data_IF_128457788843
#
_entry.id   IF_128457788843
#
_cell.length_a   1.000
_cell.length_b   1.000
_cell.length_c   1.000
_cell.angle_alpha   90.00
_cell.angle_beta   90.00
_cell.angle_gamma   90.00
#
_symmetry.space_group_name_H-M   'P 1'
#
loop_
_entity.id
_entity.type
_entity.pdbx_description
1 polymer ?
#
# COMPACT_ATOMS: atom_id res chain seq x y z
N UNK A 1 29.75 -11.19 35.08
CA UNK A 1 28.90 -9.83 34.69
C UNK A 1 28.94 -9.05 33.65
N UNK A 2 27.77 -9.58 33.07
CA UNK A 2 27.69 -9.33 31.42
C UNK A 2 26.15 -8.24 31.13
N UNK A 3 26.46 -7.09 31.43
CA UNK A 3 25.05 -6.43 31.28
C UNK A 3 24.97 -6.05 29.55
N UNK A 4 24.06 -7.30 29.20
CA UNK A 4 23.40 -7.24 27.96
C UNK A 4 22.46 -5.99 28.00
N UNK A 5 23.39 -4.66 26.91
CA UNK A 5 22.73 -3.58 27.08
C UNK A 5 21.06 -4.31 25.88
N UNK A 6 19.75 -3.61 26.13
CA UNK A 6 18.55 -3.73 25.52
C UNK A 6 18.71 -2.90 24.66
N UNK A 7 18.94 -2.39 23.75
CA UNK A 7 18.67 -1.29 22.66
C UNK A 7 17.08 -1.50 22.66
N UNK A 8 16.34 -0.64 22.21
CA UNK A 8 15.21 -0.54 22.21
C UNK A 8 15.19 -0.56 20.62
N UNK A 9 14.80 -2.01 19.99
CA UNK A 9 14.59 -1.86 18.68
C UNK A 9 13.23 -0.61 18.20
N UNK A 10 12.40 -0.23 19.24
CA UNK A 10 11.37 0.44 18.59
C UNK A 10 11.67 2.08 17.86
N UNK A 11 12.66 2.33 18.06
CA UNK A 11 13.28 3.99 17.26
C UNK A 11 13.59 3.46 16.01
N UNK A 12 14.31 2.69 15.35
CA UNK A 12 14.37 2.25 13.69
C UNK A 12 13.49 2.33 13.19
N UNK A 13 12.24 2.20 13.33
CA UNK A 13 10.74 2.27 12.36
C UNK A 13 10.69 3.77 12.36
N UNK A 14 10.67 4.35 12.56
CA UNK A 14 10.39 6.00 12.39
C UNK A 14 10.73 6.62 11.27
N UNK A 15 11.96 6.51 10.50
CA UNK A 15 12.65 7.37 10.15
C UNK A 15 12.42 6.91 8.35
N UNK A 16 11.58 5.54 8.05
CA UNK A 16 11.27 5.46 6.60
C UNK A 16 10.26 6.25 6.18
N UNK A 17 9.09 6.64 6.63
CA UNK A 17 7.88 7.36 6.19
C UNK A 17 7.91 8.32 5.79
N UNK A 18 9.30 8.66 5.00
CA UNK A 18 9.33 10.26 4.52
C UNK A 18 9.61 10.20 2.61
N UNK A 19 9.72 9.02 2.01
CA UNK A 19 9.90 9.06 0.46
C UNK A 19 8.25 9.10 0.01
N UNK A 20 7.45 9.79 0.05
CA UNK A 20 6.29 9.92 -1.25
C UNK A 20 5.63 11.37 -1.53
N UNK A 21 6.40 12.13 -0.85
CA UNK A 21 6.38 14.07 -1.96
C UNK A 21 5.88 13.30 -2.89
N UNK A 22 4.76 13.53 -3.89
CA UNK A 22 4.24 13.27 -4.91
C UNK A 22 5.10 14.34 -5.69
N UNK A 23 5.95 14.22 -6.63
CA UNK A 23 6.75 14.91 -7.24
C UNK A 23 5.76 15.94 -8.42
N UNK A 24 5.31 17.12 -7.78
CA UNK A 24 4.62 17.86 -8.38
C UNK A 24 5.37 19.12 -9.50
N UNK A 25 5.11 19.06 -10.49
CA UNK A 25 6.32 19.89 -11.33
C UNK A 25 6.39 21.70 -10.50
N UNK A 26 7.63 21.81 -10.42
CA UNK A 26 7.60 22.85 -10.03
C UNK A 26 7.88 23.96 -11.24
N UNK A 27 6.63 25.28 -11.35
CA UNK A 27 6.08 26.02 -12.63
C UNK A 27 6.66 27.40 -12.29
N UNK A 28 7.23 28.16 -13.24
CA UNK A 28 7.96 29.19 -12.98
C UNK A 28 7.38 30.54 -14.35
N UNK A 29 7.03 31.55 -13.85
CA UNK A 29 6.72 32.68 -14.86
C UNK A 29 7.73 33.21 -15.67
N UNK A 30 7.63 32.70 -16.50
CA UNK A 30 9.23 32.79 -17.53
C UNK A 30 8.70 34.52 -17.80
N UNK A 31 7.43 34.84 -17.93
CA UNK A 31 7.26 36.46 -18.82
C UNK A 31 6.35 37.18 -17.96
N UNK A 32 6.81 37.28 -16.58
CA UNK A 32 6.08 37.87 -15.47
C UNK A 32 4.71 38.29 -15.23
N UNK A 33 4.19 36.95 -15.17
CA UNK A 33 2.41 36.30 -15.11
C UNK A 33 2.61 36.78 -13.91
N UNK A 34 1.17 37.19 -13.61
CA UNK A 34 0.72 37.43 -11.87
C UNK A 34 0.93 36.00 -11.52
N UNK A 35 0.74 36.39 -10.11
CA UNK A 35 0.02 34.79 -9.21
C UNK A 35 -1.21 34.58 -9.86
N UNK A 36 -2.08 35.36 -9.71
CA UNK A 36 -3.35 34.92 -9.98
C UNK A 36 -3.87 34.46 -11.79
N UNK A 37 -2.77 34.79 -12.66
CA UNK A 37 -2.53 34.49 -13.88
C UNK A 37 -2.31 32.36 -13.83
N UNK A 38 -0.98 32.38 -12.66
CA UNK A 38 -0.82 31.39 -12.91
C UNK A 38 -1.30 30.92 -12.70
N UNK A 39 -2.03 30.69 -11.41
CA UNK A 39 -3.17 29.68 -10.80
C UNK A 39 -4.78 29.30 -11.84
N UNK A 40 -4.90 30.28 -12.60
CA UNK A 40 -5.94 30.35 -13.48
C UNK A 40 -5.14 29.70 -15.03
N UNK A 41 -4.00 29.94 -15.46
CA UNK A 41 -3.67 28.88 -16.14
C UNK A 41 -3.37 27.50 -15.42
N UNK A 42 -2.81 27.01 -14.82
CA UNK A 42 -1.86 26.01 -13.82
C UNK A 42 -3.87 25.24 -13.73
N UNK A 43 -5.00 25.36 -13.20
CA UNK A 43 -6.28 25.03 -13.36
C UNK A 43 -5.83 24.81 -14.80
N UNK A 44 -6.64 25.34 -15.96
CA UNK A 44 -7.02 25.14 -17.43
C UNK A 44 -5.98 24.18 -17.83
N UNK A 45 -4.80 24.51 -17.19
CA UNK A 45 -3.94 22.87 -17.85
C UNK A 45 -4.22 21.84 -17.31
N UNK A 46 -4.62 21.65 -15.94
CA UNK A 46 -4.74 20.66 -15.20
C UNK A 46 -6.05 19.89 -15.36
N UNK A 47 -7.08 20.87 -16.12
CA UNK A 47 -8.57 20.58 -16.75
C UNK A 47 -7.85 20.00 -17.92
N UNK A 48 -7.79 20.28 -18.94
CA UNK A 48 -6.67 20.17 -20.29
C UNK A 48 -6.19 18.68 -20.38
N UNK A 49 -4.96 18.21 -19.37
CA UNK A 49 -4.45 17.05 -19.15
C UNK A 49 -5.27 15.98 -18.80
N UNK A 50 -6.44 16.07 -17.76
CA UNK A 50 -7.62 14.94 -17.54
C UNK A 50 -7.85 14.76 -18.71
N UNK A 51 -8.53 15.98 -19.59
CA UNK A 51 -9.24 15.66 -20.72
C UNK A 51 -8.34 14.57 -21.90
N UNK A 52 -7.63 14.84 -21.76
CA UNK A 52 -6.67 14.78 -22.90
C UNK A 52 -5.81 13.64 -22.44
N UNK A 53 -5.38 13.20 -21.20
CA UNK A 53 -4.53 11.68 -20.43
C UNK A 53 -5.68 10.46 -19.99
N UNK A 54 -6.94 11.39 -19.43
CA UNK A 54 -7.90 10.84 -19.69
C UNK A 54 -7.80 9.84 -17.33
N UNK A 55 -6.58 10.88 -17.14
CA UNK A 55 -6.00 10.72 -15.59
C UNK A 55 -6.97 11.78 -14.35
N UNK A 56 -7.68 10.91 -14.01
CA UNK A 56 -8.05 11.91 -12.64
C UNK A 56 -7.38 11.68 -11.43
N UNK A 57 -6.79 13.02 -11.06
CA UNK A 57 -5.42 12.78 -9.80
C UNK A 57 -6.67 12.73 -8.57
N UNK A 58 -7.84 13.93 -8.41
CA UNK A 58 -8.88 13.23 -7.83
C UNK A 58 -9.85 12.13 -7.48
N UNK A 59 -10.00 11.22 -8.06
CA UNK A 59 -10.28 10.02 -8.36
C UNK A 59 -9.42 9.35 -7.68
N UNK A 60 -7.67 9.45 -7.83
CA UNK A 60 -6.90 8.04 -7.59
C UNK A 60 -6.75 8.70 -6.16
N UNK A 61 -6.83 10.39 -5.94
CA UNK A 61 -6.64 9.88 -4.33
C UNK A 61 -7.79 9.40 -3.48
N UNK A 62 -9.15 9.36 -4.19
CA UNK A 62 -10.34 8.89 -2.98
C UNK A 62 -10.13 7.64 -2.94
N UNK A 63 -9.46 6.67 -4.31
CA UNK A 63 -9.07 5.17 -3.97
C UNK A 63 -8.37 5.06 -3.41
N UNK A 64 -6.90 5.61 -2.77
CA UNK A 64 -6.16 5.66 -1.96
C UNK A 64 -6.58 5.36 -0.58
N UNK A 65 -7.57 6.60 -0.52
CA UNK A 65 -8.30 6.53 0.84
C UNK A 65 -9.35 5.01 1.33
N UNK A 66 -9.85 4.48 0.65
CA UNK A 66 -10.50 3.57 0.65
C UNK A 66 -9.93 2.40 1.10
N UNK A 67 -8.54 3.11 1.62
CA UNK A 67 -7.92 1.70 2.18
C UNK A 67 -7.63 0.43 1.35
N UNK A 68 -6.37 -0.21 1.23
CA UNK A 68 -6.10 -1.62 0.85
C UNK A 68 -6.89 -2.92 1.43
N UNK A 69 -6.67 -4.25 0.77
CA UNK A 69 -7.92 -5.37 1.31
C UNK A 69 -7.32 -5.57 2.76
N UNK A 70 -7.93 -5.66 3.43
CA UNK A 70 -8.09 -5.72 4.90
C UNK A 70 -7.26 -7.46 5.07
N UNK A 71 -6.31 -6.99 5.74
CA UNK A 71 -5.06 -7.43 6.51
C UNK A 71 -5.61 -8.88 6.90
N UNK A 72 -5.76 -10.22 6.61
CA UNK A 72 -6.72 -11.09 7.16
C UNK A 72 -5.75 -11.08 8.73
N UNK A 73 -6.22 -11.17 9.35
CA UNK A 73 -5.53 -11.44 10.99
C UNK A 73 -6.18 -12.69 11.39
N UNK A 74 -5.24 -13.72 12.29
CA UNK A 74 -5.72 -15.11 13.38
C UNK A 74 -5.95 -16.00 12.24
N UNK A 75 -5.37 -16.30 11.27
CA UNK A 75 -5.22 -17.46 10.16
C UNK A 75 -4.33 -18.42 11.35
N UNK A 76 -3.39 -18.56 12.17
CA UNK A 76 -2.42 -19.30 12.80
C UNK A 76 -3.78 -19.70 14.30
N UNK A 77 -5.12 -18.60 14.65
CA UNK A 77 -5.97 -19.12 15.42
C UNK A 77 -7.22 -20.40 14.96
N UNK A 78 -7.33 -19.58 13.58
CA UNK A 78 -7.91 -20.10 12.93
C UNK A 78 -7.67 -21.74 12.87
N UNK A 79 -6.53 -21.56 12.39
CA UNK A 79 -5.82 -23.38 11.73
C UNK A 79 -5.97 -24.05 13.22
N UNK A 80 -5.63 -23.21 14.63
CA UNK A 80 -5.33 -24.09 15.42
C UNK A 80 -6.42 -24.90 15.50
N UNK A 81 -7.87 -24.12 15.46
CA UNK A 81 -9.18 -24.62 16.20
C UNK A 81 -9.89 -25.88 15.04
N UNK A 82 -9.75 -25.39 13.66
CA UNK A 82 -9.67 -26.13 13.23
C UNK A 82 -8.76 -27.42 12.96
N UNK A 83 -7.86 -26.95 13.01
CA UNK A 83 -6.65 -28.25 13.36
C UNK A 83 -6.86 -29.22 14.86
N UNK A 84 -7.57 -28.56 15.51
CA UNK A 84 -7.87 -29.05 17.24
C UNK A 84 -9.55 -29.58 16.67
N UNK A 85 -10.14 -29.52 16.34
CA UNK A 85 -11.48 -30.11 15.75
C UNK A 85 -11.40 -31.55 15.06
N UNK A 86 -10.22 -31.84 13.88
CA UNK A 86 -9.79 -32.51 13.25
C UNK A 86 -8.81 -33.66 14.05
N UNK A 87 -7.85 -33.33 14.92
CA UNK A 87 -7.40 -34.04 15.26
C UNK A 87 -8.06 -34.93 16.81
N UNK A 88 -9.19 -34.20 16.98
CA UNK A 88 -9.96 -34.76 18.33
C UNK A 88 -10.62 -35.78 17.34
N UNK A 89 -11.37 -35.64 16.64
CA UNK A 89 -12.50 -36.46 15.70
C UNK A 89 -11.22 -37.56 14.93
N UNK A 90 -10.29 -37.54 14.41
CA UNK A 90 -9.23 -38.67 14.36
C UNK A 90 -8.60 -39.78 15.92
N UNK A 91 -8.20 -38.65 16.69
CA UNK A 91 -7.74 -38.84 17.58
C UNK A 91 -9.26 -39.72 18.62
N UNK A 92 -10.06 -39.82 18.52
CA UNK A 92 -11.53 -40.45 19.19
C UNK A 92 -11.43 -41.36 18.58
N UNK A 93 -11.32 -41.69 17.25
CA UNK A 93 -11.18 -42.71 16.78
C UNK A 93 -10.12 -43.94 17.05
N UNK A 94 -8.80 -43.29 17.91
CA UNK A 94 -7.58 -44.29 18.15
C UNK A 94 -7.99 -44.29 19.46
N UNK A 95 -8.45 -43.79 20.11
CA UNK A 95 -8.67 -44.30 21.72
C UNK A 95 -8.34 -43.12 22.36
N UNK A 96 -8.08 -41.27 21.79
CA UNK A 96 -7.78 -40.48 22.43
C UNK A 96 -7.98 -39.07 21.64
N UNK A 97 -8.90 -38.77 22.15
CA UNK A 97 -9.56 -37.36 21.82
C UNK A 97 -8.50 -35.90 21.96
N UNK A 98 -7.95 -36.13 23.16
CA UNK A 98 -7.13 -35.18 23.41
C UNK A 98 -5.57 -34.82 23.09
N UNK A 99 -4.83 -36.07 22.94
CA UNK A 99 -3.91 -35.92 22.42
C UNK A 99 -4.11 -36.12 20.89
N UNK A 100 -4.82 -36.80 19.97
CA UNK A 100 -5.31 -35.93 18.50
C UNK A 100 -5.57 -34.45 18.45
N UNK A 101 -6.21 -33.41 19.55
CA UNK A 101 -6.57 -32.45 19.36
C UNK A 101 -4.97 -31.52 19.67
N UNK A 102 -4.75 -31.84 20.66
CA UNK A 102 -3.56 -30.87 20.78
C UNK A 102 -2.23 -31.22 19.68
N UNK A 103 -2.21 -32.74 19.17
CA UNK A 103 -1.46 -32.70 17.59
C UNK A 103 -2.12 -31.50 16.29
N UNK A 104 -3.21 -31.88 16.25
CA UNK A 104 -4.05 -31.77 15.58
C UNK A 104 -4.18 -29.62 15.43
N UNK A 105 -4.04 -29.23 16.48
CA UNK A 105 -3.88 -27.51 17.05
C UNK A 105 -2.54 -27.24 16.51
N UNK A 106 -1.39 -27.72 16.89
CA UNK A 106 -0.30 -27.26 16.36
C UNK A 106 0.55 -27.10 15.45
N UNK A 107 -0.32 -28.55 14.84
CA UNK A 107 0.08 -28.54 12.62
C UNK A 107 -1.17 -27.84 11.99
N UNK A 108 -2.27 -27.26 12.76
CA UNK A 108 -3.54 -26.22 12.38
C UNK A 108 -2.66 -24.97 12.40
N UNK A 109 -2.24 -24.97 13.75
CA UNK A 109 -1.37 -23.72 13.65
C UNK A 109 -0.37 -22.68 12.88
N UNK A 110 0.58 -24.09 12.69
CA UNK A 110 1.50 -23.90 11.54
C UNK A 110 0.94 -23.44 10.02
N UNK A 111 -0.23 -24.52 9.52
CA UNK A 111 -0.22 -24.66 7.93
C UNK A 111 -0.91 -23.70 8.26
N UNK A 112 -2.16 -22.93 9.12
CA UNK A 112 -2.55 -21.46 8.92
C UNK A 112 -1.78 -20.49 8.98
N UNK A 113 -0.94 -20.65 9.95
CA UNK A 113 0.24 -19.23 9.72
C UNK A 113 1.58 -19.44 8.38
N UNK A 114 1.33 -20.45 7.70
CA UNK A 114 2.07 -20.06 6.51
C UNK A 114 0.86 -19.78 5.66
N UNK A 115 0.15 -19.91 5.25
CA UNK A 115 -1.37 -19.92 4.71
C UNK A 115 -1.58 -18.65 4.41
N UNK A 116 -1.31 -17.82 6.03
CA UNK A 116 -2.02 -16.39 6.05
C UNK A 116 -0.39 -15.27 5.24
N UNK A 117 1.13 -15.84 5.69
CA UNK A 117 1.92 -15.46 5.42
C UNK A 117 1.58 -15.59 3.61
N UNK A 118 1.24 -16.19 3.12
CA UNK A 118 1.61 -16.25 1.66
C UNK A 118 0.31 -15.30 0.43
N UNK A 119 -1.07 -15.34 1.71
CA UNK A 119 -1.88 -13.97 1.32
C UNK A 119 -1.59 -13.30 1.89
N UNK A 120 -0.74 -12.50 2.76
CA UNK A 120 -0.37 -11.35 3.36
C UNK A 120 0.42 -10.61 1.91
N UNK A 121 1.46 -11.81 1.63
CA UNK A 121 2.80 -11.34 0.58
C UNK A 121 1.70 -11.00 -0.86
N UNK A 122 1.13 -12.22 -0.81
CA UNK A 122 0.33 -12.14 -2.39
C UNK A 122 -0.59 -10.28 -2.44
N UNK A 123 -1.06 -9.90 -0.88
CA UNK A 123 -1.66 -8.96 -0.82
C UNK A 123 -0.54 -7.62 -0.97
N UNK A 124 0.66 -7.69 -0.60
CA UNK A 124 1.44 -6.86 -0.88
C UNK A 124 2.05 -6.34 -2.26
N UNK A 125 2.65 -7.62 -2.93
CA UNK A 125 2.47 -7.44 -4.18
C UNK A 125 1.59 -6.91 -5.39
N UNK A 126 -0.01 -7.54 -4.75
CA UNK A 126 -0.50 -6.52 -5.41
C UNK A 126 -0.64 -4.67 -5.18
N UNK A 127 -0.53 -4.40 -3.85
CA UNK A 127 -0.86 -2.87 -3.53
C UNK A 127 0.94 -2.65 -3.84
N UNK A 128 1.94 -2.77 -4.24
CA UNK A 128 2.92 -2.68 -5.11
C UNK A 128 2.83 -2.27 -6.23
N UNK A 129 1.80 -3.43 -7.21
CA UNK A 129 1.30 -3.20 -8.27
C UNK A 129 0.33 -1.93 -8.83
N UNK A 130 -0.45 -1.36 -7.65
CA UNK A 130 -1.24 -0.49 -7.78
C UNK A 130 -0.49 0.72 -7.53
N UNK A 131 0.28 0.74 -6.32
CA UNK A 131 0.97 2.32 -6.38
C UNK A 131 2.24 2.01 -7.71
N UNK A 132 2.56 1.22 -8.08
CA UNK A 132 3.41 1.64 -9.38
C UNK A 132 2.31 2.43 -10.28
N UNK A 133 1.38 1.76 -10.64
CA UNK A 133 -0.04 1.81 -11.86
C UNK A 133 0.01 3.08 -11.68
N UNK A 134 -0.72 3.40 -10.04
CA UNK A 134 -1.02 5.23 -9.92
C UNK A 134 0.15 5.88 -10.19
N UNK A 135 1.90 5.71 -10.14
CA UNK A 135 2.98 6.66 -10.12
C UNK A 135 2.78 7.13 -11.58
N UNK A 136 3.04 5.54 -12.30
CA UNK A 136 2.78 6.18 -13.40
C UNK A 136 1.43 6.67 -14.01
N UNK A 137 0.15 6.91 -13.84
CA UNK A 137 -0.75 7.46 -14.15
C UNK A 137 -0.48 9.10 -13.82
N UNK A 138 -0.06 9.21 -12.75
CA UNK A 138 0.52 10.81 -12.21
C UNK A 138 1.47 11.41 -13.02
N UNK A 139 2.41 10.57 -13.26
CA UNK A 139 3.52 11.29 -13.89
C UNK A 139 3.04 11.42 -15.16
N UNK A 140 2.09 10.49 -16.19
CA UNK A 140 1.50 10.71 -17.54
C UNK A 140 0.54 12.41 -17.31
N UNK A 141 -0.03 12.73 -16.34
CA UNK A 141 -0.91 13.73 -15.81
C UNK A 141 0.04 15.03 -15.87
N UNK A 142 0.85 14.71 -15.09
CA UNK A 142 2.39 16.15 -15.01
C UNK A 142 2.86 16.41 -15.89
N UNK A 143 3.15 15.22 -17.07
CA UNK A 143 3.69 15.59 -17.73
C UNK A 143 2.90 16.80 -18.86
N UNK A 144 1.89 15.88 -19.10
CA UNK A 144 0.79 17.21 -19.94
C UNK A 144 0.27 18.33 -19.41
N UNK A 145 0.34 18.22 -18.22
CA UNK A 145 0.50 19.59 -17.37
C UNK A 145 1.32 20.41 -17.83
N UNK A 146 2.83 19.81 -17.62
CA UNK A 146 3.58 20.44 -17.25
C UNK A 146 4.03 21.18 -19.13
N UNK A 147 3.63 20.70 -19.94
CA UNK A 147 3.67 21.05 -21.83
C UNK A 147 2.58 22.03 -22.13
N UNK A 148 1.50 21.80 -21.77
CA UNK A 148 0.61 22.55 -21.24
C UNK A 148 0.99 24.14 -21.03
N UNK A 149 1.35 24.15 -19.50
CA UNK A 149 2.06 25.24 -19.03
C UNK A 149 3.20 25.89 -19.73
N UNK A 150 4.18 24.98 -20.58
CA UNK A 150 5.30 25.64 -21.15
C UNK A 150 4.70 26.34 -22.43
N UNK A 151 4.07 25.63 -23.11
CA UNK A 151 2.67 26.31 -24.19
C UNK A 151 2.38 27.95 -24.01
N UNK A 152 2.32 28.31 -22.27
CA UNK A 152 1.41 29.36 -22.27
C UNK A 152 2.60 30.42 -21.62
N UNK A 153 4.57 29.78 -21.73
CA UNK A 153 5.25 30.81 -21.61
C UNK A 153 5.77 30.26 -19.86
N UNK A 154 5.50 29.53 -19.41
CA UNK A 154 6.25 28.81 -18.14
C UNK A 154 7.25 28.19 -18.33
N UNK A 155 8.03 28.17 -17.27
CA UNK A 155 9.19 27.16 -16.58
C UNK A 155 8.82 25.96 -15.70
N UNK A 156 8.82 25.03 -16.56
CA UNK A 156 8.78 23.92 -15.76
C UNK A 156 9.64 22.88 -15.36
N UNK A 157 10.06 22.45 -14.05
CA UNK A 157 10.98 21.67 -13.45
C UNK A 157 10.18 20.24 -13.05
#
# INVERSE_FOLDING_TARGET
>A
MQRMQRLPIGLMVWALSFAAAAQQPIIYPANGQSPQKQNTDTAECQLWAKQTTGVDPVAIAQQSTQGGPPQQQGGAIKGAAGGAAVGAAVGAIAGNAGKGAAIGAVTGTAAGGLRQRRMNQAAAQQQQGGQQQVAQQMTTFNRAVGACMTGRGYTVQ
#
